data_IF_113276269376
#
_entry.id   IF_113276269376
#
_cell.length_a   1.000
_cell.length_b   1.000
_cell.length_c   1.000
_cell.angle_alpha   90.00
_cell.angle_beta   90.00
_cell.angle_gamma   90.00
#
_symmetry.space_group_name_H-M   'P 1'
#
loop_
_entity.id
_entity.type
_entity.pdbx_description
1 polymer ?
#
# COMPACT_ATOMS: atom_id res chain seq x y z
N UNK A 1 0.75 -22.32 -0.45
CA UNK A 1 1.23 -20.97 0.72
C UNK A 1 -0.24 -19.95 0.50
N UNK A 2 -1.44 -20.15 0.53
CA UNK A 2 -2.24 -19.15 -0.04
C UNK A 2 -2.47 -17.93 1.05
N UNK A 3 -2.71 -17.07 0.45
CA UNK A 3 -2.86 -15.80 0.98
C UNK A 3 -3.68 -15.44 2.06
N UNK A 4 -3.99 -15.09 3.14
CA UNK A 4 -5.51 -15.01 4.26
C UNK A 4 -6.44 -14.42 3.80
N UNK A 5 -6.41 -13.37 2.83
CA UNK A 5 -7.63 -12.85 1.72
C UNK A 5 -8.34 -13.81 1.31
N UNK A 6 -7.76 -14.76 0.75
CA UNK A 6 -8.64 -15.48 -0.28
C UNK A 6 -9.77 -16.64 0.69
N UNK A 7 -9.01 -16.84 1.79
CA UNK A 7 -10.17 -17.69 2.60
C UNK A 7 -11.41 -16.70 3.77
N UNK A 8 -10.99 -15.71 3.79
CA UNK A 8 -12.49 -14.16 3.70
C UNK A 8 -13.25 -13.35 3.33
N UNK A 9 -13.15 -13.70 1.93
CA UNK A 9 -14.20 -14.01 0.95
C UNK A 9 -15.59 -14.85 0.97
N UNK A 10 -15.50 -16.11 1.59
CA UNK A 10 -16.13 -16.97 1.64
C UNK A 10 -17.58 -17.24 2.66
N UNK A 11 -17.92 -15.56 3.40
CA UNK A 11 -19.18 -15.83 4.34
C UNK A 11 -19.43 -14.36 4.56
N UNK A 12 -20.34 -13.91 3.61
CA UNK A 12 -21.00 -12.67 3.56
C UNK A 12 -22.64 -13.51 2.95
N UNK A 13 -23.31 -14.14 3.98
CA UNK A 13 -24.51 -14.12 3.57
C UNK A 13 -25.90 -13.00 3.79
N UNK A 14 -25.82 -12.73 2.24
CA UNK A 14 -26.56 -11.58 1.30
C UNK A 14 -26.40 -11.38 -0.23
N UNK A 15 -26.61 -11.91 -0.48
CA UNK A 15 -26.71 -11.93 -2.18
C UNK A 15 -25.64 -11.71 -2.80
N UNK A 16 -24.37 -12.52 -2.96
CA UNK A 16 -23.17 -12.68 -2.82
C UNK A 16 -23.28 -12.72 -5.02
N UNK A 17 -24.07 -12.59 -5.37
CA UNK A 17 -24.03 -12.78 -6.71
C UNK A 17 -24.81 -12.54 -7.41
N UNK A 18 -24.52 -11.78 -8.94
CA UNK A 18 -25.62 -11.47 -9.52
C UNK A 18 -26.04 -12.32 -10.44
N UNK A 19 -27.12 -12.71 -10.66
CA UNK A 19 -28.00 -14.05 -11.27
C UNK A 19 -27.57 -13.41 -12.65
N UNK A 20 -26.59 -14.07 -13.13
CA UNK A 20 -26.16 -13.80 -15.02
C UNK A 20 -27.33 -14.23 -15.79
N UNK A 21 -28.02 -15.53 -15.43
CA UNK A 21 -28.95 -15.96 -16.10
C UNK A 21 -30.44 -15.22 -16.20
N UNK A 22 -30.39 -13.60 -15.41
CA UNK A 22 -31.46 -12.67 -15.19
C UNK A 22 -31.01 -11.30 -16.21
N UNK A 23 -29.72 -11.42 -16.39
CA UNK A 23 -29.02 -10.64 -16.91
C UNK A 23 -29.71 -10.05 -18.17
N UNK A 24 -30.08 -11.37 -18.82
CA UNK A 24 -30.57 -11.47 -21.05
C UNK A 24 -32.03 -10.87 -20.25
N UNK A 25 -32.81 -10.99 -19.40
CA UNK A 25 -34.42 -10.46 -19.28
C UNK A 25 -34.38 -9.04 -19.43
N UNK A 26 -33.63 -8.02 -19.00
CA UNK A 26 -33.24 -7.14 -18.29
C UNK A 26 -34.63 -6.10 -17.42
N UNK A 27 -34.89 -6.88 -16.74
CA UNK A 27 -36.15 -6.57 -15.80
C UNK A 27 -35.84 -5.37 -14.52
N UNK A 28 -37.30 -4.75 -14.80
CA UNK A 28 -36.41 -3.27 -13.67
C UNK A 28 -35.99 -3.65 -12.55
N UNK A 29 -36.26 -5.08 -11.75
CA UNK A 29 -35.80 -5.69 -10.95
C UNK A 29 -34.37 -5.98 -11.27
N UNK A 30 -33.28 -6.53 -12.00
CA UNK A 30 -32.44 -6.51 -12.97
C UNK A 30 -31.82 -5.14 -12.41
N UNK A 31 -31.99 -4.13 -12.99
CA UNK A 31 -31.80 -2.99 -12.96
C UNK A 31 -31.61 -2.32 -11.95
N UNK A 32 -32.34 -2.28 -10.94
CA UNK A 32 -31.99 -1.99 -9.64
C UNK A 32 -31.30 -2.44 -8.98
N UNK A 33 -30.81 -3.76 -8.90
CA UNK A 33 -30.38 -4.24 -8.19
C UNK A 33 -28.92 -3.90 -8.67
N UNK A 34 -28.77 -4.11 -10.15
CA UNK A 34 -27.29 -3.59 -11.09
C UNK A 34 -27.20 -2.29 -10.06
N UNK A 35 -27.81 -1.04 -10.16
CA UNK A 35 -27.44 -0.06 -9.08
C UNK A 35 -27.43 -0.33 -8.18
N UNK A 36 -27.57 -1.23 -7.12
CA UNK A 36 -26.84 -1.16 -5.88
C UNK A 36 -25.93 -1.50 -6.16
N UNK A 37 -25.12 -2.47 -6.78
CA UNK A 37 -23.98 -3.53 -7.12
C UNK A 37 -23.01 -1.98 -7.48
N UNK A 38 -23.42 -1.43 -8.78
CA UNK A 38 -22.82 0.02 -8.56
C UNK A 38 -22.29 0.97 -7.63
N UNK A 39 -23.38 1.19 -6.55
CA UNK A 39 -23.26 1.99 -5.56
C UNK A 39 -21.94 1.40 -4.70
N UNK A 40 -22.08 0.62 -4.64
CA UNK A 40 -21.55 -0.92 -3.55
C UNK A 40 -19.71 -0.45 -3.94
N UNK A 41 -19.84 -0.95 -5.26
CA UNK A 41 -18.27 -0.73 -5.99
C UNK A 41 -17.94 0.52 -6.28
N UNK A 42 -18.82 1.32 -6.35
CA UNK A 42 -18.13 2.45 -6.10
C UNK A 42 -17.75 3.22 -4.51
N UNK A 43 -18.46 2.83 -3.32
CA UNK A 43 -18.30 2.87 -2.38
C UNK A 43 -17.14 2.41 -1.82
N UNK A 44 -16.57 0.97 -2.01
CA UNK A 44 -15.49 0.01 -1.92
C UNK A 44 -14.24 0.48 -2.93
N UNK A 45 -14.07 0.77 -3.87
CA UNK A 45 -13.48 1.82 -4.42
C UNK A 45 -12.87 3.17 -3.77
N UNK A 46 -13.58 4.13 -3.29
CA UNK A 46 -13.48 5.49 -2.89
C UNK A 46 -12.71 4.87 -1.53
N UNK A 47 -13.34 4.04 -0.54
CA UNK A 47 -12.31 3.04 0.67
C UNK A 47 -10.99 3.04 0.49
N UNK A 48 -11.11 1.64 -0.28
CA UNK A 48 -9.97 1.27 -0.87
C UNK A 48 -8.33 2.38 -1.84
N UNK A 49 -9.48 2.96 -2.29
CA UNK A 49 -8.24 4.37 -2.88
C UNK A 49 -7.45 5.53 -1.16
N UNK A 50 -8.37 5.30 -0.25
CA UNK A 50 -8.28 6.35 0.89
C UNK A 50 -6.80 5.23 1.30
N UNK A 51 -7.54 4.28 1.80
CA UNK A 51 -6.54 2.90 2.48
C UNK A 51 -5.20 2.76 1.89
N UNK A 52 -5.29 2.71 0.60
CA UNK A 52 -4.28 2.44 -0.52
C UNK A 52 -3.16 4.05 -0.03
N UNK A 53 -3.67 5.32 -0.19
CA UNK A 53 -2.87 6.39 -0.23
C UNK A 53 -2.18 6.47 1.41
N UNK A 54 -3.40 6.16 2.60
CA UNK A 54 -2.80 6.08 3.78
C UNK A 54 -0.94 5.07 3.70
N UNK A 55 -1.75 3.55 3.52
CA UNK A 55 -0.45 2.98 3.51
C UNK A 55 0.81 3.65 2.77
N UNK A 56 0.50 3.83 1.44
CA UNK A 56 1.40 4.70 0.63
C UNK A 56 2.32 5.57 1.47
N UNK A 57 1.94 6.61 2.17
CA UNK A 57 2.52 7.33 3.09
C UNK A 57 3.06 6.91 3.70
N UNK A 58 2.71 6.00 4.67
CA UNK A 58 3.45 5.28 5.64
C UNK A 58 4.71 4.41 4.95
N UNK A 59 4.42 3.78 4.26
CA UNK A 59 5.61 3.21 3.32
C UNK A 59 6.74 3.74 2.79
N UNK A 60 6.63 5.17 2.33
CA UNK A 60 7.12 6.49 1.68
C UNK A 60 7.75 6.92 3.14
N UNK A 61 7.55 6.91 4.02
CA UNK A 61 8.01 7.83 5.54
C UNK A 61 8.95 7.01 6.06
N UNK A 62 8.83 5.63 5.86
CA UNK A 62 9.83 4.64 6.60
C UNK A 62 11.15 4.48 5.81
N UNK A 63 10.75 4.61 4.17
CA UNK A 63 12.15 4.55 3.50
C UNK A 63 13.10 5.54 3.54
N UNK A 64 12.42 6.94 3.83
CA UNK A 64 13.09 8.19 4.04
C UNK A 64 14.05 8.37 5.02
N UNK A 65 13.09 7.75 6.45
CA UNK A 65 13.90 7.45 7.61
C UNK A 65 14.50 6.56 7.80
N UNK A 66 14.68 5.16 6.99
CA UNK A 66 15.63 4.41 6.78
C UNK A 66 17.28 4.97 5.80
N UNK A 67 16.65 5.91 5.00
CA UNK A 67 17.96 7.02 4.21
C UNK A 67 18.11 7.84 4.65
N UNK A 68 17.77 8.50 5.74
CA UNK A 68 17.95 9.84 6.72
C UNK A 68 18.97 8.98 7.93
N UNK A 69 18.50 7.81 8.50
CA UNK A 69 19.35 7.07 9.32
C UNK A 69 20.25 6.37 8.41
N UNK A 70 20.89 5.67 7.71
CA UNK A 70 21.95 5.80 7.11
C UNK A 70 22.73 6.45 6.76
N UNK A 71 22.81 7.78 5.94
CA UNK A 71 23.07 9.25 5.81
C UNK A 71 23.67 9.54 7.40
N UNK A 72 23.01 9.65 8.31
CA UNK A 72 23.53 9.89 9.33
C UNK A 72 25.12 9.09 10.20
N UNK A 73 24.55 8.05 10.21
CA UNK A 73 25.19 7.40 10.26
C UNK A 73 26.93 7.34 9.57
N UNK A 74 26.59 6.93 8.26
CA UNK A 74 27.53 7.52 7.36
C UNK A 74 28.80 8.54 7.77
N UNK A 75 27.95 9.88 8.06
CA UNK A 75 28.51 11.46 8.17
C UNK A 75 28.77 10.91 9.61
N UNK A 76 28.32 10.83 10.48
CA UNK A 76 29.41 10.33 11.83
C UNK A 76 30.54 9.42 11.47
N UNK A 77 30.61 8.56 10.85
CA UNK A 77 31.64 7.84 10.40
C UNK A 77 32.87 8.86 10.04
N UNK A 78 32.07 9.62 9.20
CA UNK A 78 33.12 10.42 8.22
C UNK A 78 33.97 11.42 9.12
N UNK A 79 33.79 11.59 9.91
CA UNK A 79 34.21 12.62 11.08
C UNK A 79 35.81 12.56 11.14
N UNK A 80 35.95 11.31 11.49
CA UNK A 80 37.39 10.72 11.66
C UNK A 80 38.37 11.05 10.56
N UNK A 81 37.90 11.02 9.44
CA UNK A 81 38.23 11.48 7.49
C UNK A 81 38.39 12.50 7.54
N UNK A 82 38.01 13.62 8.51
CA UNK A 82 37.89 15.12 8.10
C UNK A 82 39.34 15.89 8.76
N UNK A 83 39.94 16.50 7.51
CA UNK A 83 41.13 17.20 8.63
C UNK A 83 40.70 18.59 8.68
N UNK A 84 40.25 18.78 10.21
CA UNK A 84 40.15 20.41 11.10
C UNK A 84 41.54 21.05 11.26
N UNK A 85 41.66 22.17 10.47
CA UNK A 85 42.73 22.43 10.48
C UNK A 85 43.42 23.14 12.16
N UNK A 86 42.49 23.08 12.60
CA UNK A 86 42.33 23.64 14.86
C UNK A 86 41.73 22.63 15.34
N UNK A 87 41.90 21.13 14.81
CA UNK A 87 41.25 19.99 15.44
C UNK A 87 42.41 19.58 15.87
N UNK A 88 42.37 19.30 16.48
CA UNK A 88 43.84 18.09 17.44
C UNK A 88 43.22 16.80 17.15
N UNK A 89 43.88 15.41 17.35
CA UNK A 89 43.83 14.09 17.27
C UNK A 89 42.35 14.09 18.95
N UNK A 90 41.46 14.88 18.90
CA UNK A 90 40.26 14.70 20.04
C UNK A 90 39.56 13.51 20.04
N UNK A 91 40.74 12.03 20.99
CA UNK A 91 40.27 10.77 20.52
C UNK A 91 38.66 10.41 21.46
N UNK A 92 38.29 11.60 22.13
CA UNK A 92 37.47 11.59 22.88
C UNK A 92 35.89 11.84 22.17
N UNK A 93 36.16 12.71 21.69
CA UNK A 93 35.02 13.13 20.64
C UNK A 93 35.20 11.87 19.40
N UNK A 94 36.16 11.50 18.55
CA UNK A 94 36.01 10.49 17.76
C UNK A 94 35.12 9.32 18.46
N UNK A 95 35.89 8.72 19.47
CA UNK A 95 35.41 7.85 20.31
C UNK A 95 33.70 7.32 20.53
N UNK A 96 33.58 8.66 20.58
CA UNK A 96 32.20 8.99 21.12
C UNK A 96 31.19 9.11 20.02
N UNK A 97 31.64 9.81 18.52
CA UNK A 97 31.08 9.70 17.21
C UNK A 97 30.83 8.18 16.69
N UNK A 98 31.46 7.72 16.82
CA UNK A 98 32.15 6.17 16.80
C UNK A 98 30.66 5.46 16.95
N UNK A 99 30.51 5.57 18.48
CA UNK A 99 29.84 4.99 19.24
C UNK A 99 28.30 4.85 18.51
N UNK A 100 27.89 6.29 18.54
CA UNK A 100 26.69 6.97 18.15
C UNK A 100 26.49 6.46 16.45
N UNK A 101 27.51 6.38 15.74
CA UNK A 101 27.36 5.91 14.44
C UNK A 101 26.95 4.32 14.82
N UNK A 102 27.24 3.59 15.46
CA UNK A 102 26.74 2.24 15.41
C UNK A 102 25.62 2.33 15.54
N UNK A 103 24.99 2.51 16.96
CA UNK A 103 23.86 2.69 17.14
C UNK A 103 22.72 3.01 16.08
N UNK A 104 23.18 4.02 15.65
CA UNK A 104 22.12 4.43 14.45
C UNK A 104 22.85 3.97 12.99
N UNK A 105 23.75 3.15 12.92
CA UNK A 105 23.73 1.68 11.80
C UNK A 105 22.95 0.57 11.98
N UNK A 106 22.59 0.35 13.60
CA UNK A 106 21.46 -0.56 13.87
C UNK A 106 20.29 -0.36 13.51
N UNK A 107 19.92 0.89 13.94
CA UNK A 107 18.51 1.63 13.64
C UNK A 107 18.45 1.61 11.71
N UNK A 108 19.10 1.48 11.29
CA UNK A 108 18.93 2.28 9.86
C UNK A 108 18.78 0.70 9.39
N UNK A 109 19.61 -0.51 9.71
CA UNK A 109 18.87 -1.79 9.61
C UNK A 109 17.48 -2.40 10.02
N UNK A 110 17.30 -1.35 11.05
CA UNK A 110 15.88 -2.55 11.77
C UNK A 110 14.90 -1.42 10.61
N UNK A 111 14.87 -0.49 10.42
CA UNK A 111 14.41 0.51 9.34
C UNK A 111 14.63 0.04 7.73
N UNK A 112 15.49 -0.51 7.16
CA UNK A 112 15.54 -1.11 6.25
C UNK A 112 15.10 -2.63 6.00
N UNK A 113 14.65 -3.32 7.25
CA UNK A 113 14.01 -4.48 7.04
C UNK A 113 12.47 -4.36 6.99
N UNK A 114 12.15 -3.06 8.09
CA UNK A 114 10.59 -2.66 7.85
C UNK A 114 10.37 -2.55 6.64
N UNK A 115 11.21 -1.79 6.18
CA UNK A 115 10.93 -0.92 4.88
C UNK A 115 10.54 -2.08 3.65
N UNK A 116 10.91 -3.37 3.59
CA UNK A 116 10.96 -4.53 2.63
C UNK A 116 9.68 -4.98 3.16
N UNK A 117 9.83 -5.35 4.35
CA UNK A 117 8.20 -5.87 4.70
C UNK A 117 7.14 -4.89 4.74
N UNK A 118 6.56 -3.58 4.93
CA UNK A 118 5.86 -2.88 3.90
C UNK A 118 6.34 -3.03 2.43
N UNK A 119 6.99 -3.18 1.81
CA UNK A 119 6.63 -3.38 0.47
C UNK A 119 5.68 -4.98 0.15
N UNK A 120 6.32 -5.83 0.79
CA UNK A 120 5.73 -7.18 0.38
C UNK A 120 4.80 -6.92 1.06
N UNK A 121 4.80 -7.03 2.38
CA UNK A 121 2.95 -7.65 3.44
C UNK A 121 1.65 -6.53 3.21
N UNK A 122 2.31 -5.55 3.14
CA UNK A 122 1.35 -3.85 2.77
C UNK A 122 0.97 -3.67 1.53
N UNK A 123 2.22 -2.63 0.88
CA UNK A 123 1.91 -2.83 -0.48
C UNK A 123 1.55 -3.05 -1.56
N UNK A 124 2.42 -4.28 -1.84
CA UNK A 124 2.02 -5.32 -2.95
C UNK A 124 0.52 -5.93 -2.91
N UNK A 125 0.17 -6.38 -1.44
CA UNK A 125 -1.54 -6.59 -1.01
C UNK A 125 -2.61 -5.78 -1.80
N UNK A 126 -2.26 -3.93 -1.11
CA UNK A 126 -3.37 -3.03 -1.34
C UNK A 126 -3.23 -2.51 -2.76
N UNK A 127 -1.66 -2.69 -3.55
CA UNK A 127 -1.54 -2.26 -5.07
C UNK A 127 -2.62 -3.36 -5.66
N UNK A 128 -2.57 -4.48 -5.42
CA UNK A 128 -2.82 -5.87 -6.21
C UNK A 128 -4.44 -5.74 -6.17
N UNK A 129 -4.84 -5.42 -4.75
CA UNK A 129 -6.47 -5.28 -4.77
C UNK A 129 -7.11 -3.82 -5.46
N UNK A 130 -6.42 -2.99 -5.21
CA UNK A 130 -7.11 -1.31 -5.99
C UNK A 130 -6.83 -1.72 -7.46
N UNK A 131 -6.12 -2.60 -8.13
CA UNK A 131 -5.65 -2.47 -9.51
C UNK A 131 -6.80 -3.75 -10.11
N UNK A 132 -7.51 -4.33 -9.20
CA UNK A 132 -8.37 -5.72 -9.04
C UNK A 132 -9.88 -4.98 -9.30
N UNK A 133 -10.04 -4.03 -8.41
CA UNK A 133 -11.25 -3.67 -7.83
C UNK A 133 -11.18 -2.86 -8.55
N UNK A 134 -10.94 -1.63 -9.31
CA UNK A 134 -10.70 -0.74 -11.07
C UNK A 134 -11.36 -1.60 -12.09
N UNK A 135 -10.64 -2.53 -12.17
CA UNK A 135 -11.25 -3.65 -13.14
C UNK A 135 -12.22 -3.78 -13.07
N UNK A 136 -12.85 -4.64 -12.15
CA UNK A 136 -14.08 -4.90 -11.53
C UNK A 136 -14.99 -3.70 -11.75
N UNK A 137 -14.98 -2.40 -11.30
CA UNK A 137 -15.64 -1.49 -11.23
C UNK A 137 -16.02 -1.15 -13.05
N UNK A 138 -15.00 -1.03 -13.92
CA UNK A 138 -15.41 -0.38 -15.09
C UNK A 138 -16.22 -1.90 -16.11
N UNK A 139 -15.42 -2.86 -15.70
CA UNK A 139 -16.53 -4.12 -16.22
C UNK A 139 -18.18 -4.15 -15.89
N UNK A 140 -18.01 -3.37 -14.13
CA UNK A 140 -19.72 -3.24 -14.00
C UNK A 140 -20.61 -2.25 -14.86
N UNK A 141 -19.81 -1.35 -14.68
CA UNK A 141 -20.02 -0.02 -15.80
C UNK A 141 -20.42 -0.38 -17.22
N UNK A 142 -19.69 -1.23 -17.60
CA UNK A 142 -19.76 -1.75 -19.20
C UNK A 142 -20.52 -2.37 -19.86
N UNK A 143 -21.17 -3.29 -18.96
CA UNK A 143 -22.20 -4.00 -19.08
C UNK A 143 -23.76 -3.56 -18.70
N UNK A 144 -23.25 -2.57 -17.89
CA UNK A 144 -25.10 -1.36 -17.57
C UNK A 144 -25.03 -0.33 -18.38
N UNK A 145 -24.09 0.04 -19.36
CA UNK A 145 -24.11 0.85 -20.69
C UNK A 145 -24.86 0.10 -21.78
N UNK A 146 -23.99 -1.83 -21.80
CA UNK A 146 -24.47 -2.62 -23.02
C UNK A 146 -26.07 -2.96 -22.72
N UNK A 147 -26.68 -3.33 -21.26
CA UNK A 147 -27.92 -3.19 -20.83
C UNK A 147 -28.69 -2.41 -21.29
N UNK A 148 -28.27 -0.86 -20.78
CA UNK A 148 -29.18 0.12 -21.32
C UNK A 148 -29.53 0.31 -22.53
N UNK A 149 -27.81 0.17 -23.52
CA UNK A 149 -28.13 0.25 -24.88
C UNK A 149 -29.13 -0.89 -26.29
N UNK A 150 -28.88 -1.84 -25.25
CA UNK A 150 -29.57 -3.04 -26.02
C UNK A 150 -31.16 -2.93 -26.54
N UNK A 151 -31.73 -1.74 -25.10
CA UNK A 151 -33.33 -2.09 -25.20
C UNK A 151 -33.50 -0.83 -25.30
N UNK A 152 -33.01 0.25 -26.22
CA UNK A 152 -33.61 0.80 -26.70
C UNK A 152 -34.14 0.79 -27.98
#
# INVERSE_FOLDING_TARGET
GGLAWEDTAADMPGIDKLPIEEALEDSPQTRSLLGVFEEDAAAISRYINQLYKAMHRIYDAQNELSAATHLTSKLLKEYEKQRFPLGGDDEVMNSTLQQFAKVIDELSSCHAVLSTQLADAMMFPITQFKERNLKGTIILSQKSQIAGECFV
#
